data_IF_017942617060
#
_entry.id   IF_017942617060
#
_cell.length_a   1.000
_cell.length_b   1.000
_cell.length_c   1.000
_cell.angle_alpha   90.00
_cell.angle_beta   90.00
_cell.angle_gamma   90.00
#
_symmetry.space_group_name_H-M   'P 1'
#
loop_
_entity.id
_entity.type
_entity.pdbx_description
1 polymer ?
#
# COMPACT_ATOMS: atom_id res chain seq x y z
N UNK A 1 19.66 -12.55 6.25
CA UNK A 1 18.57 -12.10 5.79
C UNK A 1 19.32 -11.57 4.25
N UNK A 2 18.37 -11.48 3.32
CA UNK A 2 18.16 -10.43 2.08
C UNK A 2 18.25 -9.09 2.46
N UNK A 3 19.26 -8.26 1.58
CA UNK A 3 19.44 -6.89 1.90
C UNK A 3 17.99 -6.27 0.90
N UNK A 4 17.24 -5.06 1.78
CA UNK A 4 16.13 -4.41 1.44
C UNK A 4 17.01 -3.93 -0.19
N UNK A 5 15.74 -3.92 -0.96
CA UNK A 5 15.93 -2.94 -2.83
C UNK A 5 15.85 -1.92 -2.41
N UNK A 6 14.93 -1.60 -0.81
CA UNK A 6 14.63 0.20 -0.79
C UNK A 6 14.42 0.09 0.30
N UNK A 7 14.73 1.31 1.21
CA UNK A 7 13.74 1.71 2.65
C UNK A 7 13.48 3.28 2.46
N UNK A 8 12.67 3.81 2.64
CA UNK A 8 11.65 4.85 2.90
C UNK A 8 11.32 5.29 4.04
N UNK A 9 11.66 6.55 4.97
CA UNK A 9 10.98 6.49 6.47
C UNK A 9 10.76 8.17 6.04
N UNK A 10 9.65 8.48 6.83
CA UNK A 10 9.23 9.93 7.07
C UNK A 10 8.78 10.06 8.86
N UNK A 11 9.50 10.99 9.04
CA UNK A 11 8.87 11.42 10.69
C UNK A 11 7.35 11.83 10.58
N UNK A 12 6.12 11.41 11.39
CA UNK A 12 5.27 11.61 11.54
C UNK A 12 4.52 11.85 12.73
N UNK A 13 3.73 12.69 13.03
CA UNK A 13 3.08 12.81 14.34
C UNK A 13 2.68 11.72 14.80
N UNK A 14 2.06 11.38 15.85
CA UNK A 14 1.43 10.55 16.31
C UNK A 14 0.22 10.43 16.12
N UNK A 15 -0.74 11.86 16.05
CA UNK A 15 -1.55 11.50 15.94
C UNK A 15 -2.27 11.03 14.94
N UNK A 16 -1.62 11.87 13.60
CA UNK A 16 -1.72 11.39 12.13
C UNK A 16 -1.45 10.14 11.99
N UNK A 17 -0.59 9.37 12.88
CA UNK A 17 0.30 8.17 12.78
C UNK A 17 -1.17 7.27 12.82
N UNK A 18 -1.71 7.21 13.90
CA UNK A 18 -3.10 6.70 14.58
C UNK A 18 -4.59 6.79 13.02
N UNK A 19 -4.50 7.50 12.53
CA UNK A 19 -5.08 7.92 11.31
C UNK A 19 -4.37 6.86 10.57
N UNK A 20 -3.23 7.00 9.82
CA UNK A 20 -3.03 6.32 8.68
C UNK A 20 -3.14 4.58 9.29
N UNK A 21 -2.82 4.56 10.19
CA UNK A 21 -3.05 2.80 10.98
C UNK A 21 -4.41 2.76 11.00
N UNK A 22 -5.33 3.31 11.21
CA UNK A 22 -6.93 3.38 10.91
C UNK A 22 -7.14 3.00 9.15
N UNK A 23 -6.19 4.04 8.74
CA UNK A 23 -6.57 3.94 6.64
C UNK A 23 -6.10 2.58 6.28
N UNK A 24 -5.01 2.40 6.46
CA UNK A 24 -4.54 1.23 6.04
C UNK A 24 -4.88 -0.05 6.43
N UNK A 25 -5.34 -0.50 7.68
CA UNK A 25 -6.06 -1.50 8.44
C UNK A 25 -7.38 -1.87 7.53
N UNK A 26 -7.79 -0.84 7.30
CA UNK A 26 -9.45 -0.94 6.71
C UNK A 26 -9.22 -0.79 5.35
N UNK A 27 -9.70 -2.15 4.62
CA UNK A 27 -9.68 -1.99 2.96
C UNK A 27 -10.54 -1.01 2.84
N UNK A 28 -11.37 -0.71 2.92
CA UNK A 28 -12.61 0.08 3.06
C UNK A 28 -12.05 1.63 2.46
N UNK A 29 -11.06 1.81 3.28
CA UNK A 29 -10.24 3.52 3.34
C UNK A 29 -8.97 3.16 2.16
N UNK A 30 -9.31 2.17 1.75
CA UNK A 30 -7.63 1.92 0.52
C UNK A 30 -7.80 3.12 -0.97
N UNK A 31 -9.34 2.96 -1.35
CA UNK A 31 -9.52 3.97 -2.48
C UNK A 31 -9.09 5.28 -2.25
N UNK A 32 -9.23 5.68 -0.88
CA UNK A 32 -9.28 7.07 -0.55
C UNK A 32 -7.92 7.57 -0.88
N UNK A 33 -7.00 6.91 -0.39
CA UNK A 33 -5.45 7.80 -0.42
C UNK A 33 -4.42 6.87 -1.11
N UNK A 34 -5.05 5.52 -1.93
CA UNK A 34 -4.01 5.05 -2.61
C UNK A 34 -4.43 4.86 -4.25
N UNK A 35 -3.60 5.07 -4.49
CA UNK A 35 -4.11 5.40 -6.10
C UNK A 35 -3.80 4.61 -7.31
N UNK A 36 -3.26 3.76 -6.58
CA UNK A 36 -3.41 2.64 -7.18
C UNK A 36 -4.55 1.77 -7.07
N UNK A 37 -5.40 1.99 -6.31
CA UNK A 37 -6.64 1.70 -5.99
C UNK A 37 -7.94 2.13 -6.06
N UNK A 38 -8.36 2.73 -7.31
CA UNK A 38 -9.33 3.15 -7.90
C UNK A 38 -10.76 2.11 -7.12
N UNK A 39 -10.68 1.04 -7.26
CA UNK A 39 -12.03 0.43 -6.94
C UNK A 39 -10.89 -1.32 -6.06
N UNK A 40 -11.05 -1.72 -5.15
CA UNK A 40 -11.10 -2.90 -4.73
C UNK A 40 -12.04 -4.09 -5.03
N UNK A 41 -11.81 -4.72 -5.54
CA UNK A 41 -12.60 -6.23 -5.58
C UNK A 41 -12.15 -7.19 -4.86
N UNK A 42 -12.63 -7.24 -3.64
CA UNK A 42 -12.11 -8.05 -2.58
C UNK A 42 -13.18 -8.75 -1.85
N UNK A 43 -13.38 -10.08 -1.75
CA UNK A 43 -14.47 -10.88 -1.31
C UNK A 43 -15.08 -10.63 0.40
N UNK A 44 -14.07 -9.62 0.64
CA UNK A 44 -13.96 -9.08 2.43
C UNK A 44 -13.71 -7.73 2.48
N UNK A 45 -14.36 -7.06 3.32
CA UNK A 45 -14.46 -6.05 3.68
C UNK A 45 -14.26 -5.47 5.05
N UNK A 46 -13.76 -4.12 5.48
CA UNK A 46 -13.44 -3.62 6.25
C UNK A 46 -11.96 -4.41 6.42
N UNK A 47 -11.78 -4.81 7.89
CA UNK A 47 -10.26 -4.93 8.65
C UNK A 47 -9.58 -5.60 7.94
N UNK A 48 -7.85 -5.60 7.63
CA UNK A 48 -7.23 -6.48 6.88
C UNK A 48 -7.19 -7.85 7.70
N UNK A 49 -6.92 -8.92 7.28
CA UNK A 49 -6.24 -10.34 7.51
C UNK A 49 -5.49 -11.07 7.10
N UNK A 50 -4.65 -11.47 7.56
CA UNK A 50 -3.62 -12.37 7.57
C UNK A 50 -4.20 -13.65 6.46
N UNK A 51 -3.36 -13.34 5.17
CA UNK A 51 -3.95 -14.51 4.39
C UNK A 51 -5.19 -13.71 3.41
N UNK A 52 -5.55 -12.92 3.43
CA UNK A 52 -6.83 -12.00 2.63
C UNK A 52 -5.90 -11.45 1.36
N UNK A 53 -6.49 -11.94 0.16
CA UNK A 53 -6.08 -11.54 -1.11
C UNK A 53 -7.01 -10.22 -1.35
N UNK A 54 -6.58 -9.24 -1.71
CA UNK A 54 -6.60 -8.14 -2.23
C UNK A 54 -6.36 -8.06 -3.96
N UNK A 55 -7.76 -7.83 -4.76
CA UNK A 55 -7.53 -7.41 -5.90
C UNK A 55 -7.90 -5.61 -6.13
N UNK A 56 -6.64 -5.02 -6.28
CA UNK A 56 -7.24 -3.57 -7.03
C UNK A 56 -6.79 -3.21 -8.45
N UNK A 57 -7.82 -2.30 -8.31
CA UNK A 57 -8.40 -2.09 -9.81
C UNK A 57 -8.30 -0.75 -10.19
N UNK A 58 -7.64 -0.48 -11.04
CA UNK A 58 -7.37 0.80 -11.88
C UNK A 58 -7.66 1.11 -13.67
N UNK A 59 -7.64 2.01 -14.08
CA UNK A 59 -7.98 2.20 -15.40
C UNK A 59 -6.73 3.02 -15.59
N UNK A 60 -5.62 3.20 -16.76
CA UNK A 60 -5.00 3.89 -17.33
C UNK A 60 -4.90 3.75 -18.78
N UNK A 61 -5.01 4.69 -19.43
CA UNK A 61 -4.83 4.58 -20.84
C UNK A 61 -6.31 3.80 -21.60
N UNK A 62 -7.30 3.98 -21.02
CA UNK A 62 -8.30 2.86 -21.29
C UNK A 62 -8.24 1.61 -21.54
N UNK A 63 -7.01 1.12 -20.23
CA UNK A 63 -6.74 -0.67 -20.05
C UNK A 63 -7.39 -0.40 -18.10
N UNK A 64 -7.78 -1.59 -18.23
CA UNK A 64 -8.06 -2.31 -16.83
C UNK A 64 -7.19 -2.39 -16.43
N UNK A 65 -6.53 -2.25 -15.13
CA UNK A 65 -5.40 -2.45 -14.81
C UNK A 65 -5.53 -3.82 -13.72
N UNK A 66 -5.55 -4.72 -13.26
CA UNK A 66 -5.35 -5.41 -11.84
C UNK A 66 -4.17 -5.99 -11.32
N UNK A 67 -3.91 -5.45 -10.11
CA UNK A 67 -2.84 -5.90 -9.60
C UNK A 67 -3.54 -6.44 -8.44
N UNK A 68 -2.48 -7.90 -8.00
CA UNK A 68 -2.85 -8.61 -6.83
C UNK A 68 -2.22 -8.70 -6.06
N UNK A 69 -2.78 -8.54 -4.72
CA UNK A 69 -1.43 -8.41 -3.01
C UNK A 69 -2.35 -9.73 -2.38
N UNK A 70 -1.13 -10.24 -1.32
CA UNK A 70 -1.70 -11.29 -0.37
C UNK A 70 -1.22 -10.52 0.89
N UNK A 71 -2.25 -10.30 2.19
CA UNK A 71 -1.46 -10.12 3.20
C UNK A 71 -0.79 -11.13 3.70
N UNK A 72 0.61 -10.84 4.24
CA UNK A 72 1.50 -12.06 4.34
C UNK A 72 1.54 -11.71 6.09
N UNK A 73 1.31 -10.70 6.47
CA UNK A 73 1.81 -10.93 8.16
C UNK A 73 1.36 -9.04 8.59
N UNK A 74 0.33 -9.69 9.99
CA UNK A 74 0.23 -8.10 10.70
C UNK A 74 0.49 -8.47 12.31
N UNK A 75 1.36 -7.87 12.31
CA UNK A 75 2.52 -7.50 13.29
C UNK A 75 1.81 -6.42 14.44
N UNK A 76 1.38 -6.70 15.97
CA UNK A 76 1.20 -5.42 16.78
C UNK A 76 2.20 -5.48 17.82
N UNK A 77 2.71 -4.29 18.16
CA UNK A 77 3.28 -4.41 19.32
C UNK A 77 3.12 -3.21 20.75
N UNK A 78 3.34 -3.71 21.37
CA UNK A 78 2.42 -2.37 23.10
C UNK A 78 3.89 -1.51 23.43
N UNK A 79 4.60 -1.86 23.54
CA UNK A 79 5.81 -1.35 24.11
C UNK A 79 7.41 -1.75 23.41
N UNK A 80 8.18 -0.82 22.24
CA UNK A 80 7.31 0.08 21.88
C UNK A 80 5.90 0.10 21.26
N UNK A 81 5.24 0.77 20.68
CA UNK A 81 3.90 1.00 20.33
C UNK A 81 3.90 0.18 18.64
N UNK A 82 4.03 -0.52 18.32
CA UNK A 82 4.04 -0.28 16.63
C UNK A 82 2.99 -1.16 16.26
N UNK A 83 2.98 -0.79 14.68
CA UNK A 83 1.95 -1.85 13.90
C UNK A 83 3.05 -1.95 11.97
N UNK A 84 2.90 -3.09 12.08
CA UNK A 84 3.89 -3.36 11.17
C UNK A 84 2.52 -4.54 10.20
N UNK A 85 2.78 -4.78 8.68
CA UNK A 85 2.04 -4.98 8.09
C UNK A 85 2.93 -5.30 6.70
N UNK A 86 2.96 -6.55 6.43
CA UNK A 86 3.92 -7.67 5.03
C UNK A 86 2.91 -7.61 4.23
N UNK A 87 3.13 -6.99 3.12
CA UNK A 87 2.17 -7.21 1.72
C UNK A 87 2.86 -8.14 0.54
N UNK A 88 2.63 -9.06 -0.42
CA UNK A 88 3.29 -9.52 -1.11
C UNK A 88 2.31 -9.09 -2.42
N UNK A 89 3.34 -8.96 -3.49
CA UNK A 89 2.44 -9.02 -4.76
C UNK A 89 2.43 -9.76 -4.99
N UNK A 90 1.19 -10.73 -6.47
CA UNK A 90 1.16 -11.82 -7.05
C UNK A 90 0.64 -11.66 -8.48
N UNK A 91 1.02 -10.62 -8.86
CA UNK A 91 1.37 -10.38 -10.38
C UNK A 91 -0.09 -9.12 -10.20
N UNK A 92 0.06 -9.07 -11.82
CA UNK A 92 -0.96 -7.46 -12.58
C UNK A 92 -1.62 -8.68 -13.98
N UNK A 93 -2.73 -8.25 -14.20
CA UNK A 93 -3.36 -8.40 -15.21
C UNK A 93 -3.60 -7.14 -15.52
N UNK A 94 -3.58 -7.24 -17.23
CA UNK A 94 -4.26 -5.74 -18.01
C UNK A 94 -5.02 -6.35 -19.07
N UNK A 95 -6.30 -5.86 -18.99
CA UNK A 95 -7.68 -5.91 -19.52
C UNK A 95 -7.96 -7.79 -19.49
N UNK A 96 -7.81 -8.78 -18.35
CA UNK A 96 -8.02 -9.83 -17.67
C UNK A 96 -6.46 -10.46 -18.19
N UNK A 97 -5.71 -10.34 -18.90
CA UNK A 97 -4.35 -11.06 -19.52
C UNK A 97 -3.20 -10.82 -18.23
N UNK A 98 -2.75 -11.69 -17.89
CA UNK A 98 -1.33 -11.91 -17.38
C UNK A 98 -0.19 -10.77 -18.00
N UNK A 99 -0.18 -10.04 -17.52
CA UNK A 99 0.96 -9.14 -17.79
C UNK A 99 2.54 -9.62 -17.97
N UNK A 100 3.21 -9.82 -18.42
CA UNK A 100 4.79 -10.00 -18.59
C UNK A 100 5.21 -9.03 -18.08
N UNK A 101 5.48 -8.79 -16.61
CA UNK A 101 5.86 -7.95 -15.78
C UNK A 101 7.53 -7.22 -15.66
N UNK A 102 7.83 -6.00 -16.00
CA UNK A 102 9.22 -5.64 -15.48
C UNK A 102 9.42 -6.51 -14.12
N UNK A 103 8.66 -6.73 -12.77
CA UNK A 103 8.50 -7.06 -11.36
C UNK A 103 8.05 -8.41 -11.37
N UNK A 104 8.98 -9.40 -10.97
CA UNK A 104 8.59 -10.83 -11.05
C UNK A 104 7.78 -10.77 -9.51
N UNK A 105 8.70 -10.18 -8.78
CA UNK A 105 7.91 -10.53 -7.02
C UNK A 105 8.45 -8.51 -6.20
N UNK A 106 7.51 -8.71 -6.00
CA UNK A 106 7.67 -7.29 -4.72
C UNK A 106 7.04 -7.39 -3.77
N UNK A 107 7.50 -7.27 -2.13
CA UNK A 107 7.23 -7.97 -1.10
C UNK A 107 7.31 -6.29 -0.38
N UNK A 108 6.55 -5.79 -0.13
CA UNK A 108 6.15 -4.61 0.86
C UNK A 108 6.18 -4.79 2.31
N UNK A 109 6.95 -4.22 3.18
CA UNK A 109 6.98 -4.19 5.06
C UNK A 109 6.78 -2.61 5.33
N UNK A 110 5.40 -2.46 5.78
CA UNK A 110 5.30 -1.37 6.14
C UNK A 110 5.38 -1.19 7.45
N UNK A 111 5.80 -0.38 8.48
CA UNK A 111 5.85 -0.07 9.77
C UNK A 111 5.66 1.58 10.20
N UNK A 112 4.61 1.05 11.05
CA UNK A 112 4.32 2.20 11.79
C UNK A 112 4.57 2.41 13.26
N UNK A 113 6.04 3.27 13.61
CA UNK A 113 6.05 3.76 15.05
C UNK A 113 5.52 4.65 15.54
N UNK A 114 4.86 3.94 16.45
CA UNK A 114 4.06 4.91 17.50
C UNK A 114 4.70 6.00 18.73
N UNK A 115 6.32 6.16 18.84
CA UNK A 115 7.00 6.90 19.80
C UNK A 115 6.87 8.51 19.22
N UNK A 116 7.97 8.77 20.30
CA UNK A 116 8.34 10.17 20.06
C UNK A 116 8.81 10.50 18.62
N UNK A 117 9.78 9.88 18.09
CA UNK A 117 10.37 9.66 17.21
C UNK A 117 9.71 9.13 16.12
N UNK A 118 8.50 9.10 16.18
CA UNK A 118 7.96 7.78 15.53
C UNK A 118 7.43 8.10 13.99
N UNK A 119 7.22 7.40 13.07
CA UNK A 119 6.95 7.64 11.62
C UNK A 119 6.67 6.35 11.22
N UNK A 120 6.47 6.76 9.67
CA UNK A 120 6.28 5.34 8.38
C UNK A 120 7.63 5.07 7.95
N UNK A 121 7.60 3.62 8.20
CA UNK A 121 9.02 3.10 7.35
C UNK A 121 8.33 2.34 6.51
N UNK A 122 8.50 1.93 5.37
CA UNK A 122 8.88 1.31 4.35
C UNK A 122 9.84 0.55 3.99
N UNK A 123 10.18 -1.04 3.83
CA UNK A 123 10.58 -1.77 3.50
C UNK A 123 10.68 -2.42 2.47
N UNK A 124 11.41 -2.58 1.50
CA UNK A 124 11.12 -3.50 0.13
C UNK A 124 11.73 -4.08 -0.66
N UNK A 125 11.55 -5.25 -0.75
CA UNK A 125 12.12 -6.36 -1.90
C UNK A 125 11.54 -6.44 -3.03
N UNK A 126 12.23 -6.81 -4.10
CA UNK A 126 11.56 -7.04 -5.13
C UNK A 126 12.82 -7.59 -6.44
N UNK A 127 12.12 -8.00 -7.12
CA UNK A 127 13.28 -9.25 -8.03
C UNK A 127 12.43 -8.52 -9.71
N UNK A 128 13.19 -8.67 -10.57
CA UNK A 128 12.91 -8.30 -11.49
C UNK A 128 12.88 -9.33 -12.64
N UNK A 129 12.25 -9.32 -13.90
CA UNK A 129 12.48 -10.57 -14.75
C UNK A 129 13.49 -10.10 -15.52
N UNK A 130 13.75 -11.41 -16.02
CA UNK A 130 15.64 -11.80 -17.02
C UNK A 130 15.59 -10.25 -17.95
N UNK A 131 14.21 -10.06 -19.00
CA UNK A 131 14.12 -9.03 -19.90
C UNK A 131 14.20 -7.62 -19.48
N UNK A 132 13.19 -7.83 -18.17
CA UNK A 132 13.99 -6.28 -17.69
C UNK A 132 14.84 -6.00 -17.01
N UNK A 133 15.94 -6.83 -16.88
CA UNK A 133 17.11 -6.79 -16.09
C UNK A 133 18.14 -6.46 -17.28
N UNK A 134 17.65 -6.87 -18.57
CA UNK A 134 18.59 -6.72 -20.25
C UNK A 134 18.26 -5.06 -20.59
N UNK A 135 17.01 -4.80 -20.39
CA UNK A 135 16.43 -3.81 -20.94
C UNK A 135 16.54 -2.86 -19.66
N UNK A 136 16.78 -2.62 -18.85
CA UNK A 136 17.61 -1.81 -17.30
C UNK A 136 16.23 -0.80 -16.81
N UNK A 137 14.89 -0.97 -17.13
CA UNK A 137 14.27 -0.52 -16.84
C UNK A 137 12.85 -1.11 -15.33
N UNK A 138 13.60 -2.33 -15.03
CA UNK A 138 12.97 -2.96 -14.25
C UNK A 138 12.82 -2.60 -12.72
N UNK A 139 13.81 -1.81 -12.60
CA UNK A 139 14.45 -1.34 -10.66
C UNK A 139 13.64 -0.20 -10.83
N UNK A 140 13.85 0.58 -12.32
CA UNK A 140 12.91 2.24 -12.02
C UNK A 140 11.91 2.39 -11.99
N UNK A 141 10.92 1.09 -12.48
CA UNK A 141 9.40 1.15 -12.64
C UNK A 141 9.05 0.22 -11.14
N UNK A 142 10.29 -0.50 -10.10
CA UNK A 142 9.55 -1.14 -9.17
C UNK A 142 9.97 -0.21 -7.84
N UNK A 143 10.64 1.06 -8.13
CA UNK A 143 11.23 2.17 -7.25
C UNK A 143 9.98 3.14 -7.51
N UNK A 144 9.34 3.40 -8.38
CA UNK A 144 8.80 4.25 -8.41
C UNK A 144 7.12 3.97 -8.20
N UNK A 145 6.94 2.42 -7.89
CA UNK A 145 5.66 1.64 -7.75
C UNK A 145 5.73 2.01 -5.74
N UNK A 146 6.76 1.85 -5.48
CA UNK A 146 6.95 1.75 -3.70
C UNK A 146 6.85 3.19 -3.46
N UNK A 147 7.73 4.21 -4.41
CA UNK A 147 7.58 5.33 -3.64
C UNK A 147 6.33 5.90 -4.02
N UNK A 148 5.64 5.40 -4.77
CA UNK A 148 4.16 6.58 -4.76
C UNK A 148 2.88 6.02 -4.02
N UNK A 149 3.27 4.50 -3.53
CA UNK A 149 2.19 3.84 -2.22
C UNK A 149 2.93 4.48 -1.31
N UNK A 150 3.86 4.77 -1.16
CA UNK A 150 4.50 5.42 -0.02
C UNK A 150 4.41 7.01 0.26
N UNK A 151 4.23 7.78 -0.56
CA UNK A 151 3.98 8.96 -0.88
C UNK A 151 2.40 9.53 -0.70
N UNK A 152 1.81 8.58 -1.27
CA UNK A 152 0.33 8.64 -0.95
C UNK A 152 -0.12 8.43 0.06
N UNK A 153 0.28 7.06 0.89
CA UNK A 153 0.08 6.60 2.65
C UNK A 153 0.21 7.97 3.25
N UNK A 154 1.60 8.58 3.24
CA UNK A 154 2.43 10.07 4.06
C UNK A 154 1.73 10.99 3.39
N UNK A 155 0.70 11.35 2.81
CA UNK A 155 0.01 12.39 1.97
C UNK A 155 -1.30 12.48 2.33
N UNK A 156 -1.68 11.23 1.58
CA UNK A 156 -3.11 11.18 1.95
C UNK A 156 -3.81 10.27 3.02
N UNK A 157 -2.93 9.15 3.41
CA UNK A 157 -3.52 8.65 4.48
C UNK A 157 -3.66 9.31 6.18
N UNK A 158 -3.22 10.12 5.83
CA UNK A 158 -3.02 11.43 7.47
C UNK A 158 -4.65 11.88 7.49
N UNK A 159 -5.68 11.84 6.32
CA UNK A 159 -6.54 12.66 6.37
C UNK A 159 -7.77 11.54 6.62
N UNK A 160 -8.67 12.45 8.15
CA UNK A 160 -9.76 11.44 8.37
C UNK A 160 -10.90 11.14 7.91
N UNK A 161 -11.16 10.51 6.74
CA UNK A 161 -12.35 10.98 6.05
C UNK A 161 -13.62 10.45 6.37
N UNK A 162 -13.83 9.86 7.77
CA UNK A 162 -14.87 9.79 8.49
C UNK A 162 -15.68 11.37 8.98
N UNK A 163 -14.45 11.71 9.39
CA UNK A 163 -15.17 13.90 10.35
C UNK A 163 -14.97 14.46 8.74
N UNK A 164 -14.84 14.03 7.19
CA UNK A 164 -14.96 14.54 6.26
C UNK A 164 -16.40 14.48 5.67
N UNK A 165 -17.05 13.34 6.02
CA UNK A 165 -18.58 12.51 5.35
C UNK A 165 -19.62 13.49 6.26
N UNK A 166 -19.00 13.77 7.51
CA UNK A 166 -20.13 14.00 8.77
C UNK A 166 -20.53 15.62 8.31
N UNK A 167 -19.10 16.35 8.10
CA UNK A 167 -19.43 17.81 8.00
C UNK A 167 -20.29 18.07 6.86
N UNK A 168 -20.02 17.10 5.25
CA UNK A 168 -21.01 17.58 4.41
C UNK A 168 -22.58 17.25 4.10
N UNK A 169 -23.13 16.20 5.58
CA UNK A 169 -24.07 15.67 5.84
C UNK A 169 -24.42 16.81 6.62
N UNK A 170 -24.41 17.50 7.47
CA UNK A 170 -24.65 18.44 8.67
C UNK A 170 -24.71 19.73 7.74
N UNK A 171 -23.93 20.27 6.53
CA UNK A 171 -24.54 21.38 5.78
C UNK A 171 -25.36 21.21 4.52
N UNK A 172 -26.17 20.41 4.85
CA UNK A 172 -27.24 19.63 3.62
C UNK A 172 -28.47 19.84 4.25
N UNK A 173 -28.86 19.68 5.15
CA UNK A 173 -29.23 19.90 6.24
C UNK A 173 -29.88 21.30 6.80
#
# INVERSE_FOLDING_TARGET
>A
MQRPNMVLRKSIPVTQLQTIEHNIMDLDNWPMWNKFANRILSESHGKLKVGQRIDLHRVVAQQLIEDMWIIAEINEGVDPRFCQIIINWQGQKVNGRTSALAIKTLTLDITLLHNEDGGVEFTAWWEISRLSRILGFGNRIARRIVKQIFDDLTTHGVIDYHLEHDVKIKQTE
#
